data_IF_590260560487
#
_entry.id   IF_590260560487
#
_cell.length_a   1.000
_cell.length_b   1.000
_cell.length_c   1.000
_cell.angle_alpha   90.00
_cell.angle_beta   90.00
_cell.angle_gamma   90.00
#
_symmetry.space_group_name_H-M   'P 1'
#
loop_
_entity.id
_entity.type
_entity.pdbx_description
1 polymer ?
#
# COMPACT_ATOMS: atom_id res chain seq x y z
N UNK A 1 -7.72 35.76 -5.61
CA UNK A 1 -7.17 34.81 -5.86
C UNK A 1 -6.29 33.52 -5.53
N UNK A 2 -6.51 32.84 -4.09
CA UNK A 2 -6.57 31.92 -3.42
C UNK A 2 -6.83 30.54 -4.79
N UNK A 3 -7.59 30.75 -5.45
CA UNK A 3 -7.83 29.62 -6.32
C UNK A 3 -6.83 29.47 -7.24
N UNK A 4 -6.42 30.26 -8.35
CA UNK A 4 -5.20 30.23 -8.93
C UNK A 4 -4.06 30.12 -8.60
N UNK A 5 -3.56 29.80 -6.91
CA UNK A 5 -2.47 29.62 -6.20
C UNK A 5 -2.51 27.68 -6.35
N UNK A 6 -4.06 27.63 -6.28
CA UNK A 6 -4.21 25.40 -5.99
C UNK A 6 -3.97 25.26 -7.26
N UNK A 7 -4.31 26.17 -8.58
CA UNK A 7 -4.40 25.52 -9.58
C UNK A 7 -3.15 25.21 -10.00
N UNK A 8 -1.86 26.40 -9.55
CA UNK A 8 -0.66 26.31 -10.05
C UNK A 8 0.03 25.32 -8.76
N UNK A 9 -0.33 25.18 -7.69
CA UNK A 9 0.28 24.17 -7.09
C UNK A 9 -0.29 23.01 -7.59
N UNK A 10 -1.19 22.37 -8.43
CA UNK A 10 -1.62 20.74 -8.46
C UNK A 10 -0.92 20.85 -9.83
N UNK A 11 -0.77 21.80 -10.72
CA UNK A 11 0.30 21.96 -12.13
C UNK A 11 1.96 21.23 -12.15
N UNK A 12 2.12 22.23 -10.63
CA UNK A 12 3.42 22.14 -9.75
C UNK A 12 4.01 20.71 -9.68
N UNK A 13 2.49 20.09 -8.89
CA UNK A 13 2.59 18.43 -8.13
C UNK A 13 2.31 17.26 -9.81
N UNK A 14 1.92 17.55 -10.55
CA UNK A 14 1.96 16.82 -11.88
C UNK A 14 3.09 17.22 -12.81
N UNK A 15 3.87 17.99 -13.02
CA UNK A 15 4.82 18.35 -13.48
C UNK A 15 6.06 17.46 -12.53
N UNK A 16 5.90 17.63 -11.40
CA UNK A 16 7.31 16.96 -10.47
C UNK A 16 6.94 15.41 -10.62
N UNK A 17 5.78 14.78 -11.00
CA UNK A 17 5.05 13.13 -11.22
C UNK A 17 5.65 13.10 -12.48
N UNK A 18 5.51 14.28 -13.36
CA UNK A 18 5.83 13.64 -14.46
C UNK A 18 7.45 13.87 -15.01
N UNK A 19 8.44 14.98 -14.27
CA UNK A 19 9.63 15.18 -14.32
C UNK A 19 10.55 13.84 -13.51
N UNK A 20 9.35 12.54 -12.42
CA UNK A 20 10.16 11.84 -11.87
C UNK A 20 10.31 10.56 -12.92
N UNK A 21 9.27 10.89 -14.05
CA UNK A 21 8.90 9.33 -14.79
C UNK A 21 10.16 9.51 -16.24
N UNK A 22 9.97 10.86 -16.45
CA UNK A 22 10.97 11.29 -17.50
C UNK A 22 12.64 10.90 -17.25
N UNK A 23 12.24 10.56 -15.90
CA UNK A 23 14.24 10.33 -15.28
C UNK A 23 14.64 9.03 -15.03
N UNK A 24 14.49 7.63 -15.88
CA UNK A 24 14.90 6.25 -15.99
C UNK A 24 16.41 6.30 -14.99
N UNK A 25 15.94 5.54 -14.09
CA UNK A 25 17.40 5.23 -13.44
C UNK A 25 18.10 4.83 -14.53
N UNK A 26 19.64 5.50 -14.82
CA UNK A 26 20.81 5.45 -15.43
C UNK A 26 20.92 4.20 -15.43
N UNK A 27 20.95 3.83 -17.42
CA UNK A 27 20.56 2.25 -17.15
C UNK A 27 22.27 1.32 -16.65
N UNK A 28 23.56 2.37 -16.83
CA UNK A 28 24.70 1.78 -16.16
C UNK A 28 24.47 1.62 -14.96
N UNK A 29 23.84 3.06 -13.44
CA UNK A 29 23.42 2.25 -12.44
C UNK A 29 23.23 1.10 -12.59
N UNK A 30 22.16 0.53 -12.71
CA UNK A 30 21.53 -1.27 -12.95
C UNK A 30 22.30 -1.99 -12.99
N UNK A 31 23.16 -1.97 -14.30
CA UNK A 31 24.28 -3.30 -14.49
C UNK A 31 25.58 -2.81 -13.78
N UNK A 32 25.79 -2.07 -13.12
CA UNK A 32 27.03 -1.85 -11.95
C UNK A 32 26.66 -2.83 -10.67
N UNK A 33 25.57 -2.42 -10.23
CA UNK A 33 24.94 -3.03 -8.94
C UNK A 33 24.77 -4.74 -9.52
N UNK A 34 24.33 -4.88 -10.41
CA UNK A 34 24.86 -6.28 -10.86
C UNK A 34 26.05 -6.96 -10.59
N UNK A 35 26.66 -6.20 -11.15
CA UNK A 35 28.21 -6.53 -11.09
C UNK A 35 28.71 -6.77 -9.98
N UNK A 36 28.51 -5.69 -9.06
CA UNK A 36 29.12 -5.69 -7.99
C UNK A 36 28.54 -7.10 -7.18
N UNK A 37 27.21 -7.16 -7.04
CA UNK A 37 26.72 -8.28 -6.54
C UNK A 37 26.89 -9.38 -7.05
N UNK A 38 27.33 -9.92 -8.49
CA UNK A 38 27.99 -11.24 -9.04
C UNK A 38 29.23 -11.19 -8.72
N UNK A 39 29.93 -10.00 -8.42
CA UNK A 39 31.19 -10.68 -7.70
C UNK A 39 31.37 -10.47 -6.53
N UNK A 40 30.60 -10.40 -5.28
CA UNK A 40 30.80 -10.22 -4.10
C UNK A 40 30.23 -11.28 -3.37
N UNK A 41 29.16 -12.26 -4.01
CA UNK A 41 28.62 -13.63 -3.64
C UNK A 41 29.75 -14.38 -3.87
N UNK A 42 30.68 -14.90 -4.94
CA UNK A 42 31.34 -15.97 -5.07
C UNK A 42 32.88 -15.57 -4.33
N UNK A 43 33.16 -14.06 -4.17
CA UNK A 43 34.36 -13.65 -3.09
C UNK A 43 33.99 -14.11 -1.72
N UNK A 44 32.64 -13.88 -1.34
CA UNK A 44 32.03 -13.64 -0.32
C UNK A 44 32.31 -15.61 -0.15
N UNK A 45 32.05 -16.09 -0.47
CA UNK A 45 31.74 -18.01 -0.55
C UNK A 45 33.17 -18.34 -0.37
N UNK A 46 34.31 -17.77 -1.01
CA UNK A 46 35.70 -18.40 -0.97
C UNK A 46 36.06 -17.91 0.50
N UNK A 47 36.01 -16.90 0.78
CA UNK A 47 36.18 -16.25 2.25
C UNK A 47 35.49 -17.27 3.57
N UNK A 48 34.82 -17.49 3.06
CA UNK A 48 33.70 -18.23 4.09
C UNK A 48 34.47 -19.56 4.22
N UNK A 49 34.34 -20.24 3.15
CA UNK A 49 35.08 -21.42 2.95
C UNK A 49 36.74 -21.67 3.36
N UNK A 50 37.52 -20.39 3.40
CA UNK A 50 38.59 -20.22 3.94
C UNK A 50 39.04 -20.50 4.90
N UNK A 51 37.53 -19.27 5.87
CA UNK A 51 36.98 -19.40 7.50
C UNK A 51 37.19 -20.82 8.13
N UNK A 52 36.22 -21.32 7.33
CA UNK A 52 35.83 -22.55 7.81
C UNK A 52 36.52 -23.61 8.08
N UNK A 53 38.18 -23.29 7.56
CA UNK A 53 39.24 -24.34 7.94
C UNK A 53 39.60 -25.33 6.66
N UNK A 54 40.75 -25.77 7.13
CA UNK A 54 41.23 -27.15 5.58
C UNK A 54 42.05 -27.64 6.40
N UNK A 55 41.61 -29.33 6.59
CA UNK A 55 42.52 -30.61 6.86
C UNK A 55 42.13 -31.14 8.24
N UNK A 56 43.08 -32.01 8.96
CA UNK A 56 42.28 -33.18 10.03
C UNK A 56 41.66 -31.74 11.73
N UNK A 57 41.71 -30.60 11.40
CA UNK A 57 41.06 -29.47 12.36
C UNK A 57 39.57 -29.23 12.00
N UNK A 58 39.38 -30.14 10.30
CA UNK A 58 37.61 -29.53 10.33
C UNK A 58 36.52 -30.12 10.49
N UNK A 59 36.36 -29.08 12.10
CA UNK A 59 35.56 -29.26 12.14
C UNK A 59 33.43 -29.12 11.51
N UNK A 60 33.29 -30.23 11.67
CA UNK A 60 32.12 -30.32 10.52
C UNK A 60 30.66 -29.13 10.79
N UNK A 61 31.25 -29.05 11.95
CA UNK A 61 30.06 -28.11 12.85
C UNK A 61 30.45 -26.67 11.84
N UNK A 62 31.74 -25.90 12.04
CA UNK A 62 32.22 -24.80 11.20
C UNK A 62 31.86 -24.59 10.03
N UNK A 63 31.91 -25.44 9.25
CA UNK A 63 31.68 -26.03 7.50
C UNK A 63 29.53 -25.66 7.67
N UNK A 64 29.08 -26.01 8.50
CA UNK A 64 27.91 -25.79 8.37
C UNK A 64 27.02 -24.51 8.94
N UNK A 65 27.45 -24.22 9.58
CA UNK A 65 27.42 -22.59 10.23
C UNK A 65 28.13 -21.79 9.17
N UNK A 66 28.99 -21.34 8.67
CA UNK A 66 29.30 -20.87 7.54
C UNK A 66 28.62 -21.28 6.10
N UNK A 67 28.63 -22.31 5.78
CA UNK A 67 27.13 -22.66 4.80
C UNK A 67 25.89 -21.98 5.00
N UNK A 68 25.40 -21.96 6.56
CA UNK A 68 24.18 -21.21 6.80
C UNK A 68 24.29 -20.05 6.15
N UNK A 69 25.75 -19.38 7.45
CA UNK A 69 25.94 -17.59 6.67
C UNK A 69 26.28 -17.59 5.22
N UNK A 70 26.95 -18.51 4.67
CA UNK A 70 26.68 -17.63 2.98
C UNK A 70 25.34 -17.72 2.49
N UNK A 71 24.39 -18.62 2.46
CA UNK A 71 23.07 -19.09 2.49
C UNK A 71 22.50 -17.69 2.84
N UNK A 72 22.31 -17.29 3.72
CA UNK A 72 21.30 -16.16 4.59
C UNK A 72 21.77 -15.16 3.82
N UNK A 73 23.55 -14.71 3.53
CA UNK A 73 23.87 -13.45 2.99
C UNK A 73 23.53 -13.84 1.49
N UNK A 74 23.13 -14.33 0.78
CA UNK A 74 22.99 -14.87 -0.69
C UNK A 74 21.51 -14.26 -0.84
N UNK A 75 20.47 -14.66 -0.15
CA UNK A 75 19.49 -14.41 -0.19
C UNK A 75 18.88 -13.16 0.43
N UNK A 76 19.94 -12.70 1.20
CA UNK A 76 19.62 -10.96 1.63
C UNK A 76 20.13 -9.98 0.61
N UNK A 77 21.21 -10.49 -0.01
CA UNK A 77 21.38 -9.88 -1.71
C UNK A 77 20.72 -9.50 -2.09
N UNK A 78 20.28 -10.57 -3.06
CA UNK A 78 19.71 -10.86 -4.00
C UNK A 78 17.83 -10.35 -3.96
N UNK A 79 17.56 -10.58 -2.33
CA UNK A 79 16.45 -10.18 -1.77
C UNK A 79 16.31 -8.65 -2.08
N UNK A 80 17.32 -7.94 -1.23
CA UNK A 80 17.46 -6.31 -1.36
C UNK A 80 17.80 -5.72 -3.37
N UNK A 81 17.97 -6.47 -3.83
CA UNK A 81 18.42 -5.97 -5.24
C UNK A 81 16.94 -6.43 -6.03
N UNK A 82 16.14 -7.18 -5.70
CA UNK A 82 14.78 -7.17 -6.34
C UNK A 82 13.79 -6.27 -5.67
N UNK A 83 14.12 -5.83 -4.58
CA UNK A 83 13.41 -4.99 -3.69
C UNK A 83 13.86 -3.36 -4.15
N UNK A 84 14.70 -3.67 -4.73
CA UNK A 84 15.31 -2.31 -5.32
C UNK A 84 14.66 -1.84 -6.49
N UNK A 85 14.85 -3.10 -7.75
CA UNK A 85 14.32 -2.89 -9.02
C UNK A 85 12.43 -2.92 -8.65
N UNK A 86 12.02 -3.90 -7.96
CA UNK A 86 10.54 -3.31 -7.51
C UNK A 86 10.12 -1.78 -7.23
N UNK A 87 11.08 -1.58 -6.46
CA UNK A 87 10.40 0.00 -5.81
C UNK A 87 11.25 1.24 -7.06
N UNK A 88 11.77 0.41 -7.80
CA UNK A 88 12.17 1.93 -8.65
C UNK A 88 10.96 2.07 -9.70
N UNK A 89 10.15 1.14 -10.04
CA UNK A 89 8.59 1.32 -10.23
C UNK A 89 7.49 1.46 -9.54
N UNK A 90 7.30 2.73 -9.06
CA UNK A 90 6.11 2.63 -8.10
C UNK A 90 4.64 2.41 -8.59
N UNK A 91 4.55 3.03 -10.21
CA UNK A 91 3.20 2.76 -10.93
C UNK A 91 2.89 1.59 -11.70
N UNK A 92 4.01 0.94 -11.49
CA UNK A 92 3.69 -0.29 -12.48
C UNK A 92 2.35 -1.49 -11.70
N UNK A 93 2.41 -2.35 -12.69
CA UNK A 93 1.35 -3.63 -11.91
C UNK A 93 1.36 -4.55 -11.05
N UNK A 94 2.69 -4.27 -10.09
CA UNK A 94 2.80 -4.71 -9.51
C UNK A 94 2.00 -4.78 -8.06
N UNK A 95 1.73 -5.83 -7.39
CA UNK A 95 0.47 -5.96 -6.01
C UNK A 95 1.19 -4.98 -4.97
N UNK A 96 2.36 -4.54 -4.47
CA UNK A 96 2.93 -3.60 -3.80
C UNK A 96 3.09 -2.31 -3.92
N UNK A 97 2.71 -2.21 -5.77
CA UNK A 97 2.37 -0.30 -6.52
C UNK A 97 1.66 0.28 -6.16
N UNK A 98 1.82 1.30 -5.78
CA UNK A 98 0.44 2.53 -5.59
C UNK A 98 -0.64 2.37 -7.12
N UNK A 99 -1.76 2.15 -6.22
CA UNK A 99 -2.94 2.22 -7.01
C UNK A 99 -3.86 3.60 -7.37
N UNK A 100 -2.88 3.83 -8.26
CA UNK A 100 -2.78 4.72 -8.77
C UNK A 100 -4.65 5.44 -9.72
N UNK A 101 -5.19 4.38 -9.89
CA UNK A 101 -6.39 3.92 -10.75
C UNK A 101 -7.33 4.07 -9.46
N UNK A 102 -7.38 4.05 -8.88
CA UNK A 102 -7.90 3.69 -7.51
C UNK A 102 -8.27 5.18 -6.88
N UNK A 103 -6.88 6.06 -6.30
CA UNK A 103 -6.86 6.92 -6.12
C UNK A 103 -7.50 8.25 -7.41
N UNK A 104 -7.03 7.71 -8.77
CA UNK A 104 -7.94 9.30 -9.23
C UNK A 104 -9.73 8.77 -9.26
N UNK A 105 -9.86 7.56 -9.16
CA UNK A 105 -11.39 7.41 -9.45
C UNK A 105 -11.95 7.72 -8.03
N UNK A 106 -11.29 7.91 -6.84
CA UNK A 106 -11.50 8.11 -5.62
C UNK A 106 -11.88 9.62 -5.39
N UNK A 107 -10.73 10.47 -5.79
CA UNK A 107 -10.76 11.83 -6.08
C UNK A 107 -11.23 12.20 -7.05
N UNK A 108 -11.68 11.90 -8.07
CA UNK A 108 -13.11 12.15 -9.19
C UNK A 108 -14.26 12.17 -8.71
N UNK A 109 -14.53 11.11 -7.79
CA UNK A 109 -15.92 10.44 -7.21
C UNK A 109 -15.80 11.69 -5.95
N UNK A 110 -15.00 12.39 -5.09
CA UNK A 110 -15.20 12.84 -3.96
C UNK A 110 -15.50 14.63 -4.39
N UNK A 111 -14.29 14.95 -5.92
CA UNK A 111 -14.41 16.20 -6.12
C UNK A 111 -16.39 16.63 -7.12
N UNK A 112 -16.48 15.71 -7.63
CA UNK A 112 -17.68 15.90 -7.86
C UNK A 112 -18.84 15.63 -6.91
N UNK A 113 -18.73 14.63 -5.88
CA UNK A 113 -19.64 14.82 -4.54
C UNK A 113 -19.63 16.28 -4.09
N UNK A 114 -18.31 17.19 -4.11
CA UNK A 114 -17.98 18.07 -3.51
C UNK A 114 -19.04 19.12 -4.04
N UNK A 115 -18.78 19.11 -5.69
CA UNK A 115 -19.54 20.12 -6.62
C UNK A 115 -20.72 20.10 -7.21
N UNK A 116 -21.10 18.90 -6.88
CA UNK A 116 -22.87 18.64 -6.73
C UNK A 116 -23.26 19.03 -5.30
N UNK A 117 -22.80 19.17 -4.29
CA UNK A 117 -23.19 19.36 -2.93
C UNK A 117 -24.50 20.81 -3.04
N UNK A 118 -25.01 20.94 -3.22
CA UNK A 118 -26.12 22.15 -2.74
C UNK A 118 -26.36 22.73 -1.66
N UNK A 119 -25.90 24.10 -1.14
CA UNK A 119 -26.13 24.30 -0.16
C UNK A 119 -27.46 24.12 0.53
N UNK A 120 -27.85 23.71 1.64
CA UNK A 120 -29.20 23.72 2.15
C UNK A 120 -30.41 25.37 1.77
N UNK A 121 -30.55 25.41 1.41
CA UNK A 121 -31.67 26.60 0.98
C UNK A 121 -32.05 27.34 2.07
N UNK A 122 -31.97 26.43 2.94
CA UNK A 122 -32.66 26.56 4.50
C UNK A 122 -31.65 27.38 5.49
N UNK A 123 -31.85 28.55 6.34
CA UNK A 123 -31.04 29.17 7.07
C UNK A 123 -29.90 28.19 8.30
N UNK A 124 -29.12 27.79 8.01
CA UNK A 124 -28.19 26.76 9.00
C UNK A 124 -28.49 27.37 10.47
N UNK A 125 -29.43 26.91 10.94
CA UNK A 125 -29.38 26.77 12.82
C UNK A 125 -28.30 26.34 13.32
N UNK A 126 -27.78 27.26 13.49
CA UNK A 126 -26.06 26.81 14.21
C UNK A 126 -26.42 26.22 15.55
N UNK A 127 -27.23 25.95 16.03
CA UNK A 127 -27.73 25.21 17.41
C UNK A 127 -28.00 23.75 17.18
N UNK A 128 -28.67 23.94 15.88
CA UNK A 128 -28.78 22.22 15.67
C UNK A 128 -27.80 21.97 14.51
N UNK A 129 -26.87 22.08 13.84
CA UNK A 129 -25.44 21.78 13.37
C UNK A 129 -25.04 21.29 14.91
N UNK A 130 -24.81 22.56 15.77
CA UNK A 130 -23.49 21.97 16.93
C UNK A 130 -23.89 20.73 17.87
N UNK A 131 -25.67 20.72 17.50
CA UNK A 131 -26.34 19.25 18.20
C UNK A 131 -26.26 18.09 17.30
N UNK A 132 -25.90 18.60 15.64
CA UNK A 132 -25.82 17.13 15.26
C UNK A 132 -23.98 17.02 15.51
N UNK A 133 -23.53 17.84 15.37
CA UNK A 133 -21.86 17.20 15.77
C UNK A 133 -21.70 16.59 16.68
N UNK A 134 -22.49 16.71 17.71
CA UNK A 134 -22.12 16.26 19.10
C UNK A 134 -22.90 14.58 18.88
N UNK A 135 -23.95 14.71 18.25
CA UNK A 135 -24.26 12.82 17.50
C UNK A 135 -23.61 12.33 16.26
N UNK A 136 -22.40 13.09 15.90
CA UNK A 136 -21.99 12.06 15.27
C UNK A 136 -21.04 11.31 15.26
N UNK A 137 -20.89 10.34 15.65
CA UNK A 137 -20.15 8.89 15.73
C UNK A 137 -18.94 9.23 15.14
N UNK A 138 -17.92 9.19 15.76
CA UNK A 138 -16.42 9.14 15.52
C UNK A 138 -16.49 8.44 14.07
N UNK A 139 -15.69 8.39 13.17
CA UNK A 139 -15.73 7.54 11.85
C UNK A 139 -14.94 6.52 12.14
N UNK A 140 -13.88 6.12 13.39
CA UNK A 140 -13.22 5.00 14.11
C UNK A 140 -14.85 4.07 14.42
N UNK A 141 -15.43 4.73 15.63
CA UNK A 141 -16.83 3.65 16.37
C UNK A 141 -17.86 2.75 14.86
N UNK A 142 -18.04 3.89 13.74
CA UNK A 142 -18.96 3.19 12.96
C UNK A 142 -17.92 1.80 12.29
N UNK A 143 -16.59 1.41 12.47
CA UNK A 143 -16.31 0.66 11.68
C UNK A 143 -16.10 -0.47 12.67
N UNK A 144 -16.03 -0.31 14.52
CA UNK A 144 -16.04 -1.40 14.97
C UNK A 144 -17.50 -2.27 15.30
N UNK A 145 -18.62 -1.01 15.03
CA UNK A 145 -19.65 -1.80 15.27
C UNK A 145 -20.22 -2.67 14.35
N UNK A 146 -19.22 -2.83 13.12
CA UNK A 146 -19.76 -3.74 12.20
C UNK A 146 -19.30 -4.93 12.11
N UNK A 147 -18.06 -5.06 13.23
CA UNK A 147 -17.36 -6.21 13.34
C UNK A 147 -18.13 -6.90 14.23
N UNK A 148 -18.57 -6.00 15.56
CA UNK A 148 -19.78 -7.12 16.61
C UNK A 148 -20.42 -7.78 16.70
N UNK A 149 -21.21 -6.59 15.13
CA UNK A 149 -22.34 -7.44 14.62
C UNK A 149 -22.30 -8.72 13.88
N UNK A 150 -20.84 -8.43 12.98
CA UNK A 150 -20.51 -9.77 12.24
C UNK A 150 -20.12 -11.28 13.35
N UNK A 151 -19.58 -11.07 14.43
CA UNK A 151 -19.03 -12.00 15.51
C UNK A 151 -20.67 -12.42 16.09
N UNK A 152 -21.15 -11.56 16.20
CA UNK A 152 -23.28 -11.80 16.77
C UNK A 152 -24.03 -13.11 15.42
N UNK A 153 -23.42 -12.87 14.58
CA UNK A 153 -24.25 -13.71 13.57
C UNK A 153 -23.38 -15.53 14.51
N UNK A 154 -24.65 -16.21 14.49
CA UNK A 154 -24.22 -17.28 14.84
C UNK A 154 -23.62 -18.44 13.71
N UNK A 155 -22.54 -18.71 13.86
CA UNK A 155 -21.35 -19.31 13.68
C UNK A 155 -22.21 -21.04 13.45
N UNK A 156 -23.44 -21.22 12.88
CA UNK A 156 -24.31 -22.06 12.53
C UNK A 156 -24.42 -22.80 11.18
N UNK A 157 -23.90 -23.76 10.84
CA UNK A 157 -24.03 -24.90 9.95
C UNK A 157 -24.58 -24.20 8.15
N UNK A 158 -23.77 -24.86 7.19
CA UNK A 158 -24.33 -24.42 6.01
C UNK A 158 -25.64 -24.52 5.42
N UNK A 159 -26.45 -23.50 4.86
CA UNK A 159 -27.01 -23.28 4.06
C UNK A 159 -27.35 -21.98 3.62
N UNK A 160 -26.68 -21.40 3.53
CA UNK A 160 -26.95 -20.05 2.89
C UNK A 160 -26.32 -19.34 1.49
N UNK A 161 -27.02 -20.34 0.13
CA UNK A 161 -26.91 -19.70 -0.89
C UNK A 161 -28.22 -18.78 -1.34
N UNK A 162 -29.44 -18.82 -0.48
CA UNK A 162 -30.30 -18.21 -0.92
C UNK A 162 -31.27 -17.08 -0.50
N UNK A 163 -30.45 -16.73 0.44
CA UNK A 163 -31.30 -15.63 1.09
C UNK A 163 -30.22 -14.04 1.01
N UNK A 164 -29.21 -14.25 0.55
CA UNK A 164 -28.61 -13.18 -0.01
C UNK A 164 -29.37 -11.95 -0.72
N UNK A 165 -30.27 -12.62 -1.48
CA UNK A 165 -30.93 -11.45 -2.56
C UNK A 165 -32.42 -10.81 -2.32
N UNK A 166 -32.57 -11.03 -1.27
CA UNK A 166 -34.14 -10.67 -0.66
C UNK A 166 -33.95 -9.31 0.48
N UNK A 167 -32.55 -8.90 0.82
CA UNK A 167 -32.33 -8.25 1.61
C UNK A 167 -31.72 -6.66 1.34
N UNK A 168 -31.21 -7.07 0.22
CA UNK A 168 -31.01 -5.56 -0.69
C UNK A 168 -32.61 -4.92 -0.76
N UNK A 169 -32.99 -5.57 -1.23
CA UNK A 169 -34.36 -4.45 -1.75
C UNK A 169 -34.83 -3.78 -0.72
N UNK A 170 -35.04 -3.72 0.38
CA UNK A 170 -36.01 -2.97 2.06
C UNK A 170 -35.29 -2.37 2.59
N UNK A 171 -34.26 -1.47 1.81
CA UNK A 171 -33.75 0.26 2.18
C UNK A 171 -35.07 0.93 2.21
N UNK A 172 -35.09 1.42 2.72
CA UNK A 172 -36.56 2.54 2.49
C UNK A 172 -35.39 3.89 2.43
N UNK A 173 -35.71 4.44 0.97
CA UNK A 173 -35.67 5.46 1.19
C UNK A 173 -36.24 6.71 1.49
N UNK A 174 -35.32 7.28 2.68
CA UNK A 174 -35.89 8.50 3.37
C UNK A 174 -35.61 9.95 2.15
N UNK A 175 -36.79 9.84 1.97
CA UNK A 175 -36.87 11.57 1.10
C UNK A 175 -36.79 12.26 2.26
N UNK A 176 -35.32 12.95 1.71
CA UNK A 176 -35.02 14.53 2.17
C UNK A 176 -36.22 15.59 1.82
N UNK A 177 -36.80 15.77 1.98
CA UNK A 177 -37.60 16.99 1.65
C UNK A 177 -36.94 18.70 2.31
#
# INVERSE_FOLDING_TARGET
>A
SQFRALVLRLRGSLGALYDYDDQPVSFFYIHFVCLLSVMYLPLFAISAGLAAGTGDAAYWLNDIIQGVIVIVQAVFVIGLRLLAIKQADPYGDDVEDLSVMHYLNFAWRMSQRMLNADLPSQPVFLAEEEALFSYTQNIGDAWETQHVMADMLPQGSGDAGDMFETFVSTSPKKYIA
#
